data_IF_051536269063
#
_entry.id   IF_051536269063
#
_cell.length_a   1.000
_cell.length_b   1.000
_cell.length_c   1.000
_cell.angle_alpha   90.00
_cell.angle_beta   90.00
_cell.angle_gamma   90.00
#
_symmetry.space_group_name_H-M   'P 1'
#
loop_
_entity.id
_entity.type
_entity.pdbx_description
1 polymer ?
#
# COMPACT_ATOMS: atom_id res chain seq x y z
N UNK A 1 -9.27 12.40 49.53
CA UNK A 1 -10.09 13.06 48.55
C UNK A 1 -8.77 13.83 47.60
N UNK A 2 -7.63 13.46 47.48
CA UNK A 2 -7.07 14.11 46.21
C UNK A 2 -6.68 12.91 45.30
N UNK A 3 -6.46 11.52 45.41
CA UNK A 3 -6.21 11.03 44.08
C UNK A 3 -7.11 10.51 42.93
N UNK A 4 -8.12 10.75 43.09
CA UNK A 4 -9.31 10.26 41.88
C UNK A 4 -9.06 11.25 41.24
N UNK A 5 -8.77 13.11 41.73
CA UNK A 5 -8.71 13.99 40.51
C UNK A 5 -7.39 14.20 39.47
N UNK A 6 -6.16 13.24 39.58
CA UNK A 6 -5.40 12.93 39.30
C UNK A 6 -5.34 12.33 38.39
N UNK A 7 -5.91 10.96 38.70
CA UNK A 7 -5.58 9.58 37.66
C UNK A 7 -6.98 10.25 36.67
N UNK A 8 -8.30 10.75 37.26
CA UNK A 8 -9.23 11.45 36.17
C UNK A 8 -8.02 12.37 34.99
N UNK A 9 -7.14 13.30 36.00
CA UNK A 9 -6.60 14.13 34.74
C UNK A 9 -6.16 13.90 33.99
N UNK A 10 -4.65 12.87 34.08
CA UNK A 10 -4.38 12.10 33.52
C UNK A 10 -4.89 11.03 32.27
N UNK A 11 -5.73 10.23 32.28
CA UNK A 11 -6.83 9.65 31.46
C UNK A 11 -7.04 10.72 30.38
N UNK A 12 -7.67 11.88 30.97
CA UNK A 12 -8.46 13.18 30.25
C UNK A 12 -6.69 13.94 29.24
N UNK A 13 -5.47 13.64 29.76
CA UNK A 13 -4.27 13.95 29.08
C UNK A 13 -4.08 12.98 27.77
N UNK A 14 -4.18 11.62 28.06
CA UNK A 14 -3.73 10.38 27.05
C UNK A 14 -5.38 10.55 26.25
N UNK A 15 -6.06 10.92 27.02
CA UNK A 15 -7.46 10.74 25.77
C UNK A 15 -7.21 11.98 24.28
N UNK A 16 -6.65 13.31 25.33
CA UNK A 16 -6.76 14.70 24.27
C UNK A 16 -5.23 14.52 23.70
N UNK A 17 -3.80 13.70 23.69
CA UNK A 17 -3.12 13.66 23.10
C UNK A 17 -3.31 12.31 21.89
N UNK A 18 -4.23 11.14 22.24
CA UNK A 18 -4.52 10.17 21.42
C UNK A 18 -4.99 10.76 20.26
N UNK A 19 -6.32 11.58 20.26
CA UNK A 19 -7.04 12.81 19.59
C UNK A 19 -6.10 13.50 18.89
N UNK A 20 -5.03 14.39 19.47
CA UNK A 20 -4.28 15.16 18.60
C UNK A 20 -3.13 14.63 17.74
N UNK A 21 -2.63 13.19 18.02
CA UNK A 21 -2.16 12.15 17.33
C UNK A 21 -2.71 11.90 16.21
N UNK A 22 -4.17 11.36 16.61
CA UNK A 22 -5.29 11.42 15.08
C UNK A 22 -5.21 12.08 14.35
N UNK A 23 -5.55 13.05 14.74
CA UNK A 23 -6.33 14.27 14.00
C UNK A 23 -4.62 14.51 12.91
N UNK A 24 -3.56 14.47 13.50
CA UNK A 24 -2.34 14.84 12.68
C UNK A 24 -2.21 13.85 11.80
N UNK A 25 -2.67 12.79 11.82
CA UNK A 25 -2.63 11.13 10.81
C UNK A 25 -2.99 11.63 9.75
N UNK A 26 -4.70 11.76 10.49
CA UNK A 26 -6.09 12.03 9.15
C UNK A 26 -5.67 13.59 8.35
N UNK A 27 -4.74 14.38 8.76
CA UNK A 27 -4.25 15.54 7.72
C UNK A 27 -3.51 15.46 6.73
N UNK A 28 -2.55 14.11 7.46
CA UNK A 28 -1.19 14.01 6.58
C UNK A 28 -1.18 13.89 4.93
N UNK A 29 -0.64 15.11 4.73
CA UNK A 29 -0.45 14.82 3.03
C UNK A 29 0.14 13.61 2.49
N UNK A 30 0.84 13.34 3.45
CA UNK A 30 1.79 11.86 2.86
C UNK A 30 0.84 10.67 3.31
N UNK A 31 -0.19 10.64 3.63
CA UNK A 31 -0.76 9.34 3.92
C UNK A 31 -2.45 9.76 3.99
N UNK A 32 -2.55 10.20 2.77
CA UNK A 32 -4.04 10.15 2.28
C UNK A 32 -4.79 9.45 2.35
N UNK A 33 -4.50 8.11 2.49
CA UNK A 33 -5.29 6.70 2.48
C UNK A 33 -5.43 6.13 4.20
N UNK A 34 -4.43 6.11 4.54
CA UNK A 34 -3.72 5.75 6.24
C UNK A 34 -5.34 6.59 7.23
N UNK A 35 -5.42 8.06 6.79
CA UNK A 35 -5.82 8.12 7.60
C UNK A 35 -7.67 8.15 7.40
N UNK A 36 -7.89 7.60 6.30
CA UNK A 36 -9.43 6.70 5.68
C UNK A 36 -9.32 5.30 6.08
N UNK A 37 -8.76 4.89 6.63
CA UNK A 37 -8.27 3.17 6.38
C UNK A 37 -7.86 3.01 8.17
N UNK A 38 -7.51 3.54 8.52
CA UNK A 38 -6.89 3.46 9.99
C UNK A 38 -8.17 3.61 11.10
N UNK A 39 -8.45 2.29 11.75
CA UNK A 39 -9.52 2.02 12.77
C UNK A 39 -8.54 3.01 14.00
N UNK A 40 -9.69 2.54 15.35
CA UNK A 40 -8.96 2.82 17.05
C UNK A 40 -9.01 1.84 17.04
N UNK A 41 -7.51 1.68 17.53
CA UNK A 41 -6.88 0.42 18.20
C UNK A 41 -6.02 -0.20 17.20
N UNK A 42 -5.60 -1.66 17.87
CA UNK A 42 -4.63 -2.45 17.01
C UNK A 42 -5.54 -3.03 15.95
N UNK A 43 -5.08 -3.13 14.60
CA UNK A 43 -6.40 -3.65 13.35
C UNK A 43 -6.31 -5.71 13.95
N UNK A 44 -7.65 -6.18 13.94
CA UNK A 44 -7.96 -7.12 14.02
C UNK A 44 -6.58 -8.36 13.51
N UNK A 45 -6.22 -8.14 12.19
CA UNK A 45 -5.34 -8.79 11.73
C UNK A 45 -3.63 -9.28 12.27
N UNK A 46 -3.78 -8.31 13.26
CA UNK A 46 -2.56 -7.99 13.66
C UNK A 46 -2.59 -9.43 14.90
N UNK A 47 -4.03 -9.56 15.31
CA UNK A 47 -4.28 -10.78 16.38
C UNK A 47 -4.45 -11.94 16.03
N UNK A 48 -4.38 -12.33 14.61
CA UNK A 48 -4.74 -13.59 14.19
C UNK A 48 -3.68 -14.39 14.17
N UNK A 49 -2.23 -14.07 14.80
CA UNK A 49 -0.99 -14.96 14.60
C UNK A 49 -0.51 -15.30 13.11
N UNK A 50 -1.12 -14.34 12.18
CA UNK A 50 -0.01 -15.25 10.84
C UNK A 50 1.22 -14.66 11.25
N UNK A 51 1.62 -15.12 10.17
CA UNK A 51 3.31 -15.56 9.87
C UNK A 51 3.89 -14.04 9.46
N UNK A 52 5.29 -13.61 9.51
CA UNK A 52 5.57 -12.86 9.52
C UNK A 52 5.31 -12.16 8.07
N UNK A 53 5.53 -12.80 7.07
CA UNK A 53 5.32 -12.76 5.28
C UNK A 53 4.30 -12.15 5.13
N UNK A 54 3.28 -12.23 5.87
CA UNK A 54 1.60 -12.11 5.45
C UNK A 54 1.05 -10.72 6.75
N UNK A 55 1.68 -10.32 7.62
CA UNK A 55 1.23 -9.58 8.03
C UNK A 55 1.91 -8.51 7.80
N UNK A 56 3.52 -8.52 7.86
CA UNK A 56 3.82 -7.44 6.57
C UNK A 56 3.63 -6.85 5.39
N UNK A 57 3.06 -7.66 4.68
CA UNK A 57 2.78 -7.81 3.59
C UNK A 57 1.42 -6.33 3.56
N UNK A 58 0.07 -6.78 4.28
CA UNK A 58 -0.55 -5.87 4.80
C UNK A 58 -0.05 -4.42 4.98
N UNK A 59 1.15 -4.81 6.07
CA UNK A 59 1.33 -3.36 6.53
C UNK A 59 2.17 -2.26 5.68
N UNK A 60 2.62 -3.08 4.65
CA UNK A 60 3.45 -2.15 3.88
C UNK A 60 1.77 -1.27 2.93
N UNK A 61 0.75 -2.03 2.18
CA UNK A 61 0.22 -1.75 1.56
C UNK A 61 -0.62 -0.71 2.86
N UNK A 62 -1.46 -0.85 3.67
CA UNK A 62 -2.01 -0.12 4.60
C UNK A 62 -1.06 1.23 5.06
N UNK A 63 0.07 1.39 4.87
CA UNK A 63 1.15 2.55 5.07
C UNK A 63 1.27 3.06 3.83
N UNK A 64 1.24 3.27 2.88
CA UNK A 64 1.11 3.19 1.44
C UNK A 64 2.48 2.79 0.71
N UNK A 65 3.07 2.14 1.23
CA UNK A 65 4.73 2.07 1.27
C UNK A 65 4.73 1.13 -0.30
N UNK A 66 3.70 0.62 -0.37
CA UNK A 66 3.16 -0.51 -1.71
C UNK A 66 2.84 0.08 -2.93
N UNK A 67 2.62 1.86 -2.76
CA UNK A 67 2.11 2.36 -4.41
C UNK A 67 3.44 3.52 -4.07
N UNK A 68 4.01 3.64 -5.39
CA UNK A 68 4.97 4.27 -5.65
C UNK A 68 5.14 5.96 -6.21
N UNK A 69 3.86 6.05 -5.82
CA UNK A 69 3.30 7.48 -5.46
C UNK A 69 3.89 8.59 -4.65
N UNK A 70 3.82 7.58 -3.66
CA UNK A 70 4.71 8.15 -2.20
C UNK A 70 5.62 8.29 -2.08
N UNK A 71 6.60 7.90 -3.01
CA UNK A 71 8.17 8.04 -3.10
C UNK A 71 7.89 9.18 -3.77
N UNK A 72 7.66 10.75 -2.98
CA UNK A 72 8.27 11.90 -3.74
C UNK A 72 9.72 12.22 -3.88
N UNK A 73 11.31 11.65 -3.40
CA UNK A 73 11.98 11.48 -3.58
C UNK A 73 12.80 11.30 -5.03
N UNK A 74 11.58 10.16 -5.63
CA UNK A 74 12.01 9.45 -6.93
C UNK A 74 11.85 10.15 -8.12
N UNK A 75 12.19 10.53 -8.89
CA UNK A 75 11.79 10.64 -10.13
C UNK A 75 10.66 10.36 -11.22
N UNK A 76 9.81 10.80 -12.10
CA UNK A 76 8.84 10.14 -12.65
C UNK A 76 8.90 8.42 -13.13
N UNK A 77 10.13 8.46 -13.72
CA UNK A 77 10.76 7.24 -14.09
C UNK A 77 10.72 5.94 -12.77
N UNK A 78 11.15 6.44 -12.05
CA UNK A 78 11.03 5.59 -10.91
C UNK A 78 9.72 5.52 -9.84
N UNK A 79 8.80 6.50 -10.03
CA UNK A 79 7.14 6.33 -9.99
C UNK A 79 6.11 5.56 -10.69
N UNK A 80 6.80 5.01 -12.74
CA UNK A 80 5.96 3.68 -13.19
C UNK A 80 5.54 3.03 -12.57
N UNK A 81 4.10 2.42 -13.19
CA UNK A 81 3.55 1.54 -12.61
C UNK A 81 4.34 0.35 -12.99
N UNK A 82 4.65 -0.98 -12.07
CA UNK A 82 5.31 -1.93 -11.90
C UNK A 82 4.40 -3.19 -13.26
N UNK A 83 3.05 -2.68 -12.99
CA UNK A 83 2.23 -3.83 -13.70
C UNK A 83 2.23 -3.16 -15.76
N UNK A 84 2.16 -2.07 -15.84
CA UNK A 84 2.45 -1.64 -17.07
C UNK A 84 3.41 -0.83 -17.76
N UNK A 85 4.27 -0.58 -17.15
CA UNK A 85 5.29 0.27 -17.49
C UNK A 85 4.71 2.04 -17.45
N UNK A 86 3.58 2.25 -17.01
CA UNK A 86 3.46 3.65 -17.96
C UNK A 86 2.42 4.03 -16.40
N UNK A 87 2.23 5.77 -16.46
CA UNK A 87 1.79 6.58 -15.43
C UNK A 87 2.32 6.15 -14.02
N UNK A 88 2.11 6.97 -13.12
CA UNK A 88 2.65 6.73 -11.69
C UNK A 88 1.50 5.90 -10.63
N UNK A 89 2.67 4.70 -10.47
CA UNK A 89 1.86 3.71 -9.50
C UNK A 89 0.68 4.46 -8.27
N UNK A 90 0.02 4.78 -8.86
CA UNK A 90 -1.47 5.16 -7.55
C UNK A 90 -2.19 3.72 -7.26
N UNK A 91 -2.89 3.71 -6.61
CA UNK A 91 -4.12 2.86 -6.17
C UNK A 91 -4.78 2.85 -7.40
N UNK A 92 -5.35 4.20 -7.72
CA UNK A 92 -6.30 4.44 -8.73
C UNK A 92 -5.95 3.65 -10.16
N UNK A 93 -4.81 4.29 -10.90
CA UNK A 93 -4.11 3.54 -11.51
C UNK A 93 -3.95 1.99 -11.35
N UNK A 94 -3.44 1.43 -10.46
CA UNK A 94 -3.14 0.14 -10.51
C UNK A 94 -4.59 -0.78 -10.69
N UNK A 95 -5.41 -0.15 -9.36
CA UNK A 95 -7.45 -0.40 -10.04
C UNK A 95 -8.21 -0.31 -10.96
N UNK A 96 -8.12 1.23 -11.73
CA UNK A 96 -8.36 1.54 -12.47
C UNK A 96 -7.81 1.09 -14.16
N UNK A 97 -6.81 1.28 -14.24
CA UNK A 97 -6.27 0.95 -15.77
C UNK A 97 -5.61 0.03 -15.70
N UNK A 98 -4.82 -0.63 -14.67
CA UNK A 98 -4.43 -1.91 -14.77
C UNK A 98 -5.41 -3.14 -14.36
N UNK A 99 -6.13 -3.52 -13.16
CA UNK A 99 -6.76 -4.80 -12.70
C UNK A 99 -8.36 -4.40 -12.92
N UNK A 100 -8.79 -3.00 -13.52
CA UNK A 100 -10.07 -2.77 -13.61
C UNK A 100 -11.53 -4.16 -14.40
N UNK A 101 -10.68 -4.87 -15.50
CA UNK A 101 -11.22 -5.83 -16.29
C UNK A 101 -11.49 -7.42 -15.27
N UNK A 102 -10.12 -7.51 -14.81
CA UNK A 102 -9.88 -8.74 -14.34
C UNK A 102 -10.99 -9.21 -13.16
N UNK A 103 -11.29 -8.00 -12.04
CA UNK A 103 -12.10 -8.52 -10.79
C UNK A 103 -13.19 -7.30 -11.41
N UNK A 104 -14.31 -8.44 -11.07
CA UNK A 104 -15.97 -7.80 -11.31
C UNK A 104 -16.40 -7.37 -9.73
N UNK A 105 -15.52 -6.69 -9.94
CA UNK A 105 -16.35 -5.68 -8.27
C UNK A 105 -16.28 -4.33 -8.57
N UNK A 106 -17.84 -4.39 -9.00
CA UNK A 106 -18.39 -2.85 -9.36
C UNK A 106 -17.74 -1.88 -8.18
N UNK A 107 -17.37 -0.82 -8.43
CA UNK A 107 -17.54 0.59 -7.44
C UNK A 107 -16.61 1.17 -7.93
N UNK A 108 -16.34 2.77 -6.78
CA UNK A 108 -15.24 3.49 -6.86
C UNK A 108 -14.52 2.71 -6.35
N UNK A 109 -12.91 3.14 -6.74
CA UNK A 109 -11.72 2.66 -6.26
C UNK A 109 -11.60 3.19 -5.01
N UNK A 110 -11.80 4.10 -4.59
CA UNK A 110 -11.86 4.21 -2.96
C UNK A 110 -12.25 3.31 -1.93
N UNK A 111 -13.93 2.62 -2.41
CA UNK A 111 -14.30 1.45 -1.85
C UNK A 111 -14.16 0.44 -2.13
N UNK A 112 -13.43 0.02 -3.04
CA UNK A 112 -12.27 -1.37 -3.58
C UNK A 112 -11.20 -1.13 -2.36
N UNK A 113 -9.92 -0.16 -2.28
CA UNK A 113 -9.31 0.34 -1.34
C UNK A 113 -9.76 -0.02 0.27
N UNK A 114 -10.92 0.94 0.63
CA UNK A 114 -11.06 0.56 1.64
C UNK A 114 -11.88 -1.41 2.08
N UNK A 115 -12.18 -1.66 1.67
CA UNK A 115 -12.21 -3.18 1.47
C UNK A 115 -10.82 -4.23 1.75
N UNK A 116 -10.10 -3.70 0.82
CA UNK A 116 -8.53 -4.15 0.38
C UNK A 116 -7.90 -4.15 1.83
N UNK A 117 -7.83 -2.76 2.42
CA UNK A 117 -7.02 -2.43 3.73
C UNK A 117 -7.79 -2.34 5.26
N UNK A 118 -9.00 -3.06 4.97
CA UNK A 118 -9.90 -3.71 6.42
C UNK A 118 -8.78 -4.21 7.48
N UNK A 119 -9.66 -4.06 8.14
CA UNK A 119 -8.45 -4.00 9.98
C UNK A 119 -8.66 -5.80 9.86
N UNK A 120 -9.73 -6.51 9.36
CA UNK A 120 -9.66 -8.04 9.38
C UNK A 120 -8.66 -8.29 8.46
N UNK A 121 -7.92 -7.96 7.50
CA UNK A 121 -6.99 -7.99 6.47
C UNK A 121 -7.20 -9.18 5.45
N UNK A 122 -8.72 -9.00 5.37
CA UNK A 122 -9.55 -9.47 4.01
C UNK A 122 -8.62 -9.53 2.48
N UNK A 123 -8.49 -8.12 2.17
CA UNK A 123 -7.74 -8.15 1.14
C UNK A 123 -6.38 -8.49 0.95
N UNK A 124 -5.80 -9.33 1.99
CA UNK A 124 -4.42 -9.67 1.73
C UNK A 124 -3.93 -10.73 0.45
N UNK A 125 -5.17 -11.62 0.38
CA UNK A 125 -5.00 -12.05 -1.08
C UNK A 125 -5.05 -10.94 -2.14
N UNK A 126 -5.65 -10.28 -2.24
CA UNK A 126 -5.50 -9.25 -3.61
C UNK A 126 -4.15 -8.79 -3.60
N UNK A 127 -3.82 -8.06 -1.90
CA UNK A 127 -2.09 -7.71 -1.96
C UNK A 127 -1.19 -8.77 -2.68
N UNK A 128 -1.24 -10.07 -1.96
CA UNK A 128 -0.17 -11.54 -3.16
C UNK A 128 -0.19 -11.10 -3.91
N UNK A 129 -1.73 -11.42 -4.56
CA UNK A 129 -1.52 -11.58 -6.73
C UNK A 129 -1.18 -10.44 -7.00
N UNK A 130 -1.15 -9.18 -7.11
CA UNK A 130 -0.20 -7.81 -7.19
C UNK A 130 1.29 -8.34 -7.04
N UNK A 131 1.60 -8.50 -5.70
CA UNK A 131 2.87 -8.64 -5.64
C UNK A 131 3.24 -9.95 -6.80
N UNK A 132 2.93 -10.57 -7.03
CA UNK A 132 2.76 -11.50 -7.88
C UNK A 132 2.93 -11.23 -9.62
N UNK A 133 2.32 -10.35 -9.51
CA UNK A 133 1.89 -9.64 -10.89
C UNK A 133 2.78 -8.72 -11.39
N UNK A 134 3.28 -8.13 -10.29
CA UNK A 134 4.35 -7.56 -10.76
C UNK A 134 6.13 -8.08 -10.97
N UNK A 135 6.20 -9.33 -10.06
CA UNK A 135 7.34 -9.87 -9.76
C UNK A 135 7.38 -10.74 -11.27
N UNK A 136 6.26 -11.34 -11.83
CA UNK A 136 6.18 -12.04 -13.17
C UNK A 136 6.54 -10.70 -14.28
N UNK A 137 6.00 -9.46 -14.07
CA UNK A 137 6.74 -8.55 -14.99
C UNK A 137 7.62 -7.88 -14.90
N UNK A 138 8.66 -8.70 -13.72
CA UNK A 138 9.97 -7.57 -13.93
C UNK A 138 10.65 -9.10 -14.30
N UNK A 139 10.29 -10.20 -14.30
CA UNK A 139 10.92 -11.34 -15.08
C UNK A 139 10.58 -11.78 -16.32
N UNK A 140 9.48 -10.66 -16.85
CA UNK A 140 9.52 -10.47 -18.20
C UNK A 140 10.16 -9.86 -19.13
N UNK A 141 10.44 -8.87 -18.61
CA UNK A 141 11.19 -7.24 -18.58
C UNK A 141 12.52 -7.86 -18.94
N UNK A 142 12.84 -8.35 -18.11
CA UNK A 142 14.35 -8.49 -17.50
C UNK A 142 14.66 -10.03 -18.67
N UNK A 143 14.27 -10.81 -18.90
CA UNK A 143 13.68 -11.44 -20.21
C UNK A 143 14.12 -10.92 -21.84
N UNK A 144 12.93 -10.07 -21.91
CA UNK A 144 13.34 -9.38 -23.24
C UNK A 144 14.50 -8.35 -23.11
N UNK A 145 14.84 -7.63 -22.30
CA UNK A 145 16.14 -7.19 -22.32
C UNK A 145 17.68 -7.92 -22.60
N UNK A 146 17.51 -9.08 -21.83
CA UNK A 146 18.56 -10.09 -22.16
C UNK A 146 18.68 -10.93 -23.57
N UNK A 147 17.31 -11.13 -24.05
CA UNK A 147 17.37 -10.92 -25.72
C UNK A 147 17.72 -9.59 -26.35
N UNK A 148 17.30 -8.55 -26.28
CA UNK A 148 17.72 -8.00 -26.71
C UNK A 148 19.31 -7.34 -27.13
N UNK A 149 20.09 -7.43 -25.59
CA UNK A 149 21.26 -7.35 -25.52
C UNK A 149 21.92 -8.55 -26.12
N UNK A 150 21.68 -9.81 -26.46
CA UNK A 150 22.20 -11.14 -27.24
C UNK A 150 22.43 -10.45 -28.59
N UNK A 151 20.49 -10.27 -29.19
CA UNK A 151 20.88 -9.39 -30.84
C UNK A 151 21.79 -8.35 -30.80
N UNK A 152 21.87 -7.67 -30.22
CA UNK A 152 23.01 -6.09 -30.05
C UNK A 152 24.90 -7.34 -30.38
N UNK A 153 24.58 -7.60 -29.70
CA UNK A 153 25.48 -8.53 -29.95
C UNK A 153 26.17 -9.46 -30.70
N UNK A 154 25.21 -9.56 -31.58
CA UNK A 154 26.19 -10.68 -32.82
C UNK A 154 25.59 -9.43 -33.78
N UNK A 155 25.37 -8.76 -34.08
CA UNK A 155 25.15 -7.35 -35.04
C UNK A 155 26.93 -6.82 -34.48
N UNK A 156 27.38 -7.14 -33.58
CA UNK A 156 28.61 -5.89 -33.42
C UNK A 156 29.42 -7.13 -34.17
N UNK A 157 29.82 -8.20 -34.62
CA UNK A 157 30.58 -9.60 -34.61
C UNK A 157 30.63 -9.39 -36.60
N UNK A 158 29.76 -9.02 -37.28
CA UNK A 158 30.47 -8.82 -38.96
C UNK A 158 31.01 -8.05 -39.60
#
# INVERSE_FOLDING_TARGET
>A
EGEIKFEELQEKDKEKQKQERWEKIRVARYNRWYGWVKGEGIPAYLEKGWGERRWRRVVRFRLGNEMREGRYWEGEEGKKCRLCGSGVESWEHVWKECRSWRIGLEGEWQEVVHRILEDEGEGEGWMREVEEERRKMEESVGVRVNEEINEEDIEGEI
#
